data_IF_262025733104
#
_entry.id   IF_262025733104
#
_cell.length_a   1.000
_cell.length_b   1.000
_cell.length_c   1.000
_cell.angle_alpha   90.00
_cell.angle_beta   90.00
_cell.angle_gamma   90.00
#
_symmetry.space_group_name_H-M   'P 1'
#
loop_
_entity.id
_entity.type
_entity.pdbx_description
1 polymer ?
#
# COMPACT_ATOMS: atom_id res chain seq x y z
N UNK A 1 -15.28 -10.46 -17.47
CA UNK A 1 -14.00 -10.51 -18.97
C UNK A 1 -13.13 -9.96 -18.53
N UNK A 2 -11.80 -10.93 -18.10
CA UNK A 2 -11.14 -10.52 -17.42
C UNK A 2 -9.80 -9.60 -18.66
N UNK A 3 -9.09 -8.67 -17.77
CA UNK A 3 -8.43 -7.67 -18.26
C UNK A 3 -7.00 -8.03 -18.49
N UNK A 4 -6.73 -8.41 -19.73
CA UNK A 4 -5.30 -9.01 -20.08
C UNK A 4 -4.16 -7.84 -19.72
N UNK A 5 -4.77 -6.50 -19.63
CA UNK A 5 -3.97 -5.39 -20.37
C UNK A 5 -2.93 -5.00 -19.49
N UNK A 6 -2.39 -5.25 -18.01
CA UNK A 6 -1.80 -4.34 -16.93
C UNK A 6 -0.34 -5.23 -16.62
N UNK A 7 -0.03 -6.34 -17.09
CA UNK A 7 0.96 -7.44 -17.24
C UNK A 7 2.25 -6.16 -17.37
N UNK A 8 2.46 -5.46 -18.19
CA UNK A 8 3.47 -4.46 -18.35
C UNK A 8 3.82 -3.14 -17.52
N UNK A 9 2.98 -3.07 -16.84
CA UNK A 9 2.99 -1.73 -16.07
C UNK A 9 3.64 -2.42 -14.90
N UNK A 10 2.64 -3.73 -14.81
CA UNK A 10 3.42 -4.07 -13.03
C UNK A 10 4.75 -4.78 -13.09
N UNK A 11 4.93 -4.98 -13.97
CA UNK A 11 6.79 -5.67 -14.40
C UNK A 11 7.47 -4.48 -14.39
N UNK A 12 7.39 -3.52 -14.36
CA UNK A 12 7.77 -2.27 -14.94
C UNK A 12 8.00 -1.82 -13.33
N UNK A 13 6.66 -1.80 -12.82
CA UNK A 13 6.54 -1.01 -11.12
C UNK A 13 7.73 -2.05 -10.50
N UNK A 14 7.54 -3.13 -10.41
CA UNK A 14 8.00 -4.25 -9.37
C UNK A 14 9.64 -3.68 -9.81
N UNK A 15 9.56 -3.68 -10.79
CA UNK A 15 11.26 -3.73 -11.51
C UNK A 15 11.92 -2.35 -10.64
N UNK A 16 11.36 -1.45 -11.25
CA UNK A 16 12.02 -0.15 -10.24
C UNK A 16 11.92 -0.24 -8.85
N UNK A 17 10.56 -0.81 -7.96
CA UNK A 17 10.92 -1.01 -6.86
C UNK A 17 11.89 -1.72 -6.19
N UNK A 18 12.45 -2.85 -7.14
CA UNK A 18 13.81 -3.32 -6.63
C UNK A 18 15.10 -2.76 -7.38
N UNK A 19 14.88 -1.46 -8.03
CA UNK A 19 16.21 -0.90 -8.39
C UNK A 19 16.99 -1.75 -9.51
N UNK A 20 15.97 -3.00 -10.06
CA UNK A 20 16.63 -2.92 -11.19
C UNK A 20 16.80 -2.84 -12.83
N UNK A 21 17.46 -3.24 -13.69
CA UNK A 21 17.67 -2.72 -15.23
C UNK A 21 16.74 -4.01 -15.73
N UNK A 22 16.38 -3.41 -16.81
CA UNK A 22 15.54 -4.66 -17.73
C UNK A 22 16.31 -5.82 -17.73
N UNK A 23 17.26 -5.30 -18.47
CA UNK A 23 18.82 -6.49 -18.55
C UNK A 23 18.77 -7.50 -17.48
N UNK A 24 18.98 -6.63 -16.42
CA UNK A 24 19.02 -7.88 -14.99
C UNK A 24 18.18 -8.47 -14.78
N UNK A 25 16.83 -8.23 -15.01
CA UNK A 25 15.55 -8.91 -14.50
C UNK A 25 15.51 -9.93 -15.90
N UNK A 26 15.41 -9.34 -16.89
CA UNK A 26 15.70 -10.78 -18.37
C UNK A 26 16.68 -11.40 -18.24
N UNK A 27 18.01 -11.49 -17.84
CA UNK A 27 18.92 -12.49 -17.25
C UNK A 27 18.42 -13.49 -16.18
N UNK A 28 17.84 -12.90 -15.05
CA UNK A 28 17.10 -13.45 -14.07
C UNK A 28 16.38 -14.59 -14.30
N UNK A 29 15.11 -14.15 -15.50
CA UNK A 29 14.18 -14.85 -15.92
C UNK A 29 14.67 -15.81 -16.79
N UNK A 30 15.78 -15.85 -17.39
CA UNK A 30 16.29 -16.73 -18.58
C UNK A 30 15.46 -16.40 -19.56
N UNK A 31 15.61 -14.85 -20.08
CA UNK A 31 14.81 -14.49 -20.77
C UNK A 31 15.62 -13.14 -21.79
N UNK A 32 15.41 -12.80 -23.27
CA UNK A 32 15.64 -11.78 -24.01
C UNK A 32 15.36 -10.79 -23.43
N UNK A 33 16.58 -9.62 -23.57
CA UNK A 33 16.17 -8.14 -22.83
C UNK A 33 14.69 -7.47 -24.03
N UNK A 34 14.71 -8.06 -24.89
CA UNK A 34 13.61 -7.74 -26.49
C UNK A 34 12.95 -8.19 -25.97
N UNK A 35 12.15 -9.24 -25.14
CA UNK A 35 11.68 -10.17 -25.16
C UNK A 35 10.64 -9.27 -23.75
N UNK A 36 11.39 -9.34 -23.01
CA UNK A 36 11.49 -8.61 -21.59
C UNK A 36 10.17 -7.03 -21.98
N UNK A 37 11.20 -6.15 -22.44
CA UNK A 37 10.97 -4.72 -23.25
C UNK A 37 9.51 -5.10 -24.28
N UNK A 38 9.31 -5.75 -24.78
CA UNK A 38 8.31 -6.41 -25.80
C UNK A 38 6.86 -6.64 -24.69
N UNK A 39 6.99 -7.27 -23.49
CA UNK A 39 5.83 -7.22 -22.14
C UNK A 39 5.94 -6.30 -21.90
N UNK A 40 6.89 -5.12 -21.64
CA UNK A 40 6.50 -3.66 -20.46
C UNK A 40 5.66 -3.00 -21.63
N UNK A 41 5.96 -3.05 -22.75
CA UNK A 41 5.60 -1.90 -23.68
C UNK A 41 4.32 -2.17 -24.78
N UNK A 42 3.86 -3.47 -24.40
CA UNK A 42 2.89 -4.19 -25.49
C UNK A 42 1.46 -4.48 -25.02
N UNK A 43 0.61 -3.17 -24.54
CA UNK A 43 -0.30 -3.99 -23.62
C UNK A 43 -1.22 -4.95 -24.34
N UNK A 44 -1.21 -5.22 -25.56
CA UNK A 44 -1.25 -6.74 -25.97
C UNK A 44 -0.72 -8.21 -26.05
N UNK A 45 0.34 -7.51 -25.20
CA UNK A 45 1.64 -9.10 -24.68
C UNK A 45 0.81 -9.81 -24.12
N UNK A 46 0.71 -11.46 -24.48
CA UNK A 46 0.25 -12.73 -23.97
C UNK A 46 1.09 -13.47 -23.75
N UNK A 47 2.03 -13.03 -22.83
CA UNK A 47 3.21 -13.79 -22.57
C UNK A 47 2.89 -15.30 -21.80
N UNK A 48 3.10 -16.71 -22.19
CA UNK A 48 3.06 -17.77 -21.74
C UNK A 48 3.01 -17.90 -20.45
N UNK A 49 2.31 -19.10 -19.55
CA UNK A 49 2.38 -19.43 -18.16
C UNK A 49 4.18 -19.36 -17.72
N UNK A 50 5.11 -20.24 -18.49
CA UNK A 50 6.15 -20.91 -18.23
C UNK A 50 7.02 -19.71 -17.85
N UNK A 51 6.98 -18.70 -18.97
CA UNK A 51 7.56 -17.15 -18.91
C UNK A 51 7.35 -16.66 -17.78
N UNK A 52 5.92 -16.22 -17.48
CA UNK A 52 5.57 -15.59 -15.94
C UNK A 52 6.14 -16.01 -15.01
N UNK A 53 6.09 -17.84 -14.76
CA UNK A 53 6.68 -17.94 -13.33
C UNK A 53 8.28 -17.88 -13.37
N UNK A 54 8.67 -17.91 -14.43
CA UNK A 54 10.01 -17.32 -14.10
C UNK A 54 10.62 -15.81 -13.77
N UNK A 55 9.41 -14.70 -14.68
CA UNK A 55 9.24 -13.45 -14.46
C UNK A 55 9.42 -13.39 -12.72
N UNK A 56 7.96 -13.98 -12.73
CA UNK A 56 8.12 -13.48 -11.25
C UNK A 56 9.01 -13.80 -10.09
N UNK A 57 9.35 -15.23 -10.52
CA UNK A 57 10.91 -15.28 -9.84
C UNK A 57 11.71 -13.66 -9.52
N UNK A 58 11.89 -13.73 -10.52
CA UNK A 58 12.89 -12.40 -11.14
C UNK A 58 12.85 -11.41 -10.34
N UNK A 59 11.52 -10.72 -10.36
CA UNK A 59 11.09 -9.95 -9.80
C UNK A 59 10.41 -9.97 -8.62
N UNK A 60 10.98 -11.39 -7.71
CA UNK A 60 10.80 -11.56 -6.27
C UNK A 60 9.05 -11.16 -6.14
N UNK A 61 8.16 -11.89 -6.67
CA UNK A 61 6.80 -11.50 -7.05
C UNK A 61 5.87 -13.11 -7.62
N UNK A 62 4.10 -12.56 -7.84
CA UNK A 62 3.58 -14.37 -8.24
C UNK A 62 3.16 -13.86 -9.30
N UNK A 63 2.86 -14.88 -9.85
CA UNK A 63 2.12 -14.72 -11.10
C UNK A 63 0.67 -14.11 -11.39
N UNK A 64 0.39 -14.21 -10.09
CA UNK A 64 -0.99 -13.85 -9.77
C UNK A 64 -1.01 -11.81 -9.27
N UNK A 65 0.04 -11.99 -9.01
CA UNK A 65 0.21 -10.33 -8.77
C UNK A 65 0.72 -9.32 -9.85
N UNK A 66 1.47 -10.19 -11.11
CA UNK A 66 1.86 -9.93 -12.60
C UNK A 66 0.77 -9.95 -13.60
N UNK A 67 -0.43 -10.76 -13.27
CA UNK A 67 -1.85 -10.62 -13.95
C UNK A 67 -2.81 -9.62 -13.69
N UNK A 68 -2.37 -9.23 -12.23
CA UNK A 68 -3.40 -8.48 -11.64
C UNK A 68 -4.75 -9.49 -11.25
N UNK A 69 -4.22 -10.69 -10.92
CA UNK A 69 -5.97 -11.56 -10.46
C UNK A 69 -5.79 -11.81 -9.53
N UNK A 70 -5.04 -11.07 -8.76
CA UNK A 70 -5.19 -10.76 -7.04
C UNK A 70 -6.37 -9.09 -6.57
N UNK A 71 -5.80 -8.18 -7.49
CA UNK A 71 -7.14 -7.12 -7.95
C UNK A 71 -8.85 -7.34 -7.29
N UNK A 72 -8.90 -8.62 -8.29
CA UNK A 72 -10.37 -8.73 -8.48
C UNK A 72 -11.07 -9.60 -7.49
N UNK A 73 -10.00 -10.87 -6.51
CA UNK A 73 -10.32 -11.41 -5.62
C UNK A 73 -10.36 -11.13 -4.28
N UNK A 74 -12.06 -11.35 -3.76
CA UNK A 74 -11.95 -11.19 -2.18
C UNK A 74 -11.00 -11.27 -1.41
N UNK A 75 -9.91 -10.78 -0.70
CA UNK A 75 -9.25 -11.42 0.07
C UNK A 75 -9.81 -12.52 1.24
N UNK A 76 -8.40 -13.26 1.30
CA UNK A 76 -8.71 -14.55 2.18
C UNK A 76 -9.40 -15.63 1.10
N UNK A 77 -8.52 -15.76 -0.04
CA UNK A 77 -8.75 -17.37 -0.86
C UNK A 77 -7.53 -17.81 -0.41
N UNK A 78 -6.51 -17.86 -0.50
CA UNK A 78 -5.23 -18.08 0.06
C UNK A 78 -5.34 -19.51 1.52
N UNK A 79 -4.70 -20.41 1.25
CA UNK A 79 -5.04 -21.55 2.50
C UNK A 79 -3.22 -20.50 3.07
N UNK A 80 -3.70 -20.51 4.25
CA UNK A 80 -2.57 -20.35 5.22
C UNK A 80 -1.71 -21.49 4.82
N UNK A 81 -0.29 -21.14 5.02
CA UNK A 81 0.78 -21.76 4.80
C UNK A 81 1.20 -22.66 6.16
N UNK A 82 1.72 -23.77 5.46
CA UNK A 82 2.14 -24.86 6.55
C UNK A 82 2.94 -24.09 7.72
N UNK A 83 2.80 -23.22 9.12
CA UNK A 83 3.22 -22.90 10.05
C UNK A 83 3.61 -21.59 9.74
N UNK A 84 3.13 -20.64 9.44
CA UNK A 84 3.13 -19.25 10.00
C UNK A 84 3.59 -18.65 11.21
N UNK A 85 4.30 -17.99 11.16
CA UNK A 85 4.97 -17.31 12.28
C UNK A 85 4.57 -15.71 12.59
N UNK A 86 3.86 -15.26 13.64
CA UNK A 86 3.54 -14.21 13.98
C UNK A 86 4.63 -13.57 15.08
N UNK A 87 5.34 -12.33 14.06
CA UNK A 87 6.21 -11.51 14.89
C UNK A 87 5.79 -10.29 15.04
N UNK A 88 6.17 -9.69 16.34
CA UNK A 88 5.99 -8.20 16.71
C UNK A 88 7.48 -7.13 15.66
N UNK A 89 6.83 -5.96 15.05
CA UNK A 89 8.01 -4.98 14.15
C UNK A 89 8.38 -4.50 15.68
N UNK A 90 9.39 -4.13 15.49
CA UNK A 90 10.20 -2.84 16.72
C UNK A 90 9.82 -1.52 16.16
N UNK A 91 9.83 -0.30 16.88
CA UNK A 91 9.00 1.16 16.01
C UNK A 91 9.99 1.64 15.07
N UNK A 92 11.32 1.20 14.87
CA UNK A 92 11.98 1.77 13.34
C UNK A 92 11.47 1.06 12.56
N UNK A 93 11.09 -0.70 12.13
CA UNK A 93 10.15 -1.41 11.36
C UNK A 93 8.75 -0.40 11.09
N UNK A 94 8.38 -0.21 12.24
CA UNK A 94 6.65 0.31 12.06
C UNK A 94 6.73 1.59 11.03
N UNK A 95 7.62 2.38 11.76
CA UNK A 95 7.88 3.96 10.91
C UNK A 95 8.81 3.85 9.42
N UNK A 96 9.03 2.27 8.95
CA UNK A 96 9.75 2.70 7.73
C UNK A 96 8.37 1.69 6.89
N UNK A 97 7.59 1.08 7.40
CA UNK A 97 6.70 0.37 6.94
C UNK A 97 5.47 1.81 6.44
N UNK A 98 5.08 2.07 7.59
CA UNK A 98 4.53 3.41 7.22
C UNK A 98 5.08 4.50 6.20
N UNK A 99 6.27 4.51 5.58
CA UNK A 99 6.64 5.35 4.66
C UNK A 99 6.16 6.54 4.41
N UNK A 100 6.39 7.65 3.35
CA UNK A 100 6.78 9.04 3.57
C UNK A 100 4.78 9.45 3.20
N UNK A 101 4.16 8.47 2.43
CA UNK A 101 2.62 8.72 2.14
C UNK A 101 2.47 7.33 1.50
N UNK A 102 1.14 7.43 1.74
CA UNK A 102 0.23 6.10 0.94
C UNK A 102 -1.08 6.18 1.01
N UNK A 103 -1.92 4.98 0.89
CA UNK A 103 -3.47 5.07 1.58
C UNK A 103 -3.72 3.79 2.84
N UNK A 104 -4.10 4.04 3.74
CA UNK A 104 -4.55 3.73 4.72
C UNK A 104 -6.04 3.52 4.94
N UNK A 105 -6.04 3.04 6.15
CA UNK A 105 -7.46 3.21 7.13
C UNK A 105 -7.47 3.73 8.15
N UNK A 106 -8.24 4.86 8.47
CA UNK A 106 -9.12 5.35 9.78
C UNK A 106 -10.03 4.54 10.58
N UNK A 107 -9.67 4.53 11.66
CA UNK A 107 -11.35 3.87 12.32
C UNK A 107 -12.09 5.32 12.71
N UNK A 108 -13.27 5.61 12.58
CA UNK A 108 -13.94 6.48 13.41
C UNK A 108 -15.29 6.24 13.67
N UNK A 109 -15.72 6.72 14.95
CA UNK A 109 -17.02 6.51 15.48
C UNK A 109 -17.98 7.14 15.06
N UNK A 110 -18.98 6.52 14.37
CA UNK A 110 -20.27 7.10 13.87
C UNK A 110 -21.39 7.07 14.09
N UNK A 111 -22.81 8.00 13.88
CA UNK A 111 -23.90 7.73 15.01
C UNK A 111 -24.43 5.81 14.89
N UNK A 112 -24.43 5.28 13.88
CA UNK A 112 -24.26 4.16 13.72
C UNK A 112 -23.57 2.81 13.94
N UNK A 113 -21.97 2.94 14.46
CA UNK A 113 -21.05 2.65 15.35
C UNK A 113 -19.97 2.70 14.57
N UNK A 114 -19.05 2.12 14.89
CA UNK A 114 -17.89 2.11 14.57
C UNK A 114 -17.43 1.78 13.78
N UNK A 115 -16.50 2.80 12.50
CA UNK A 115 -16.52 2.43 10.74
C UNK A 115 -15.20 2.53 10.20
N UNK A 116 -14.88 2.25 9.32
CA UNK A 116 -13.28 1.90 9.43
C UNK A 116 -13.25 2.48 7.90
N UNK A 117 -12.51 3.71 7.35
CA UNK A 117 -13.17 4.10 5.79
C UNK A 117 -11.20 4.49 5.59
N UNK A 118 -10.87 3.95 3.84
CA UNK A 118 -9.35 4.43 3.40
C UNK A 118 -10.00 6.06 3.07
N UNK A 119 -8.23 6.77 3.81
CA UNK A 119 -7.44 7.84 3.97
C UNK A 119 -6.05 7.42 2.44
N UNK A 120 -5.56 8.90 2.03
CA UNK A 120 -4.39 9.00 1.62
C UNK A 120 -4.43 10.01 2.51
N UNK A 121 -2.61 9.21 3.19
CA UNK A 121 -2.12 9.92 4.13
C UNK A 121 -0.93 10.69 3.98
N UNK A 122 -0.15 10.94 5.01
CA UNK A 122 1.63 11.36 4.52
C UNK A 122 1.72 11.85 6.21
N UNK A 123 3.00 10.91 6.12
CA UNK A 123 3.92 11.33 7.17
C UNK A 123 4.53 12.34 7.63
N UNK A 124 4.09 13.05 8.54
CA UNK A 124 5.24 14.71 8.59
C UNK A 124 5.26 14.45 10.35
N UNK A 125 6.20 15.00 10.83
CA UNK A 125 7.14 15.20 12.01
C UNK A 125 6.63 14.04 13.26
N UNK A 126 6.74 12.62 12.61
CA UNK A 126 6.53 11.44 13.60
C UNK A 126 4.78 11.24 13.81
N UNK A 127 3.77 11.80 13.09
CA UNK A 127 2.36 12.14 12.52
C UNK A 127 1.87 11.48 11.78
N UNK A 128 0.96 10.62 11.81
CA UNK A 128 0.35 10.52 10.25
C UNK A 128 -0.96 11.74 10.20
N UNK A 129 -0.37 11.79 8.86
CA UNK A 129 -2.27 13.52 8.19
C UNK A 129 -2.60 12.66 7.18
N UNK A 130 -4.08 12.97 6.69
CA UNK A 130 -4.85 13.14 5.70
C UNK A 130 -5.59 14.31 5.30
N UNK A 131 -5.48 14.42 4.13
CA UNK A 131 -6.64 15.59 3.78
C UNK A 131 -8.24 15.31 4.06
N UNK A 132 -9.17 15.80 4.29
CA UNK A 132 -10.87 15.74 4.02
C UNK A 132 -11.78 17.19 3.89
N UNK A 133 -12.51 17.17 3.68
CA UNK A 133 -13.32 18.03 3.75
C UNK A 133 -14.93 17.61 5.33
N UNK A 134 -15.34 18.69 6.05
CA UNK A 134 -16.61 18.87 6.69
C UNK A 134 -17.31 18.00 6.47
N UNK A 135 -17.88 17.13 7.49
CA UNK A 135 -19.26 16.17 6.69
C UNK A 135 -19.10 15.36 5.94
N UNK A 136 -17.69 14.87 5.97
CA UNK A 136 -17.10 13.74 5.20
C UNK A 136 -17.11 12.36 6.73
N UNK A 137 -17.14 11.01 6.01
CA UNK A 137 -17.02 10.16 7.18
C UNK A 137 -15.29 10.10 8.17
N UNK A 138 -14.38 10.61 7.34
CA UNK A 138 -12.96 10.43 7.79
C UNK A 138 -12.55 12.10 8.74
N UNK A 139 -13.76 13.04 8.80
CA UNK A 139 -13.74 14.20 9.23
C UNK A 139 -14.57 14.21 10.72
N UNK A 140 -15.01 12.43 11.08
CA UNK A 140 -15.09 12.25 12.23
C UNK A 140 -14.13 12.19 13.38
N UNK A 141 -12.66 11.53 12.89
CA UNK A 141 -11.59 11.21 13.58
C UNK A 141 -11.23 12.37 14.16
N UNK A 142 -11.23 13.24 13.58
CA UNK A 142 -11.15 14.65 14.47
C UNK A 142 -11.83 15.35 15.67
N UNK A 143 -11.11 15.19 17.12
CA UNK A 143 -11.28 15.62 18.20
C UNK A 143 -11.93 14.55 19.05
N UNK A 144 -11.48 13.14 18.32
CA UNK A 144 -11.35 11.45 19.13
C UNK A 144 -9.81 11.34 19.28
N UNK A 145 -10.41 10.10 19.97
CA UNK A 145 -8.93 9.12 19.83
C UNK A 145 -9.01 8.35 17.98
N UNK A 146 -8.03 7.94 17.56
CA UNK A 146 -8.51 7.25 16.04
C UNK A 146 -7.63 6.15 15.96
N UNK A 147 -7.37 5.23 15.88
CA UNK A 147 -6.62 4.08 15.24
C UNK A 147 -6.83 4.62 13.43
N UNK A 148 -5.40 4.39 13.03
CA UNK A 148 -4.70 4.48 11.66
C UNK A 148 -4.49 3.15 11.25
N UNK A 149 -4.43 2.61 10.29
CA UNK A 149 -4.01 1.15 9.62
C UNK A 149 -3.14 1.12 8.31
N UNK A 150 -2.21 0.63 7.92
CA UNK A 150 -1.62 0.11 6.79
C UNK A 150 -0.92 -1.26 6.55
N UNK A 151 -1.81 -1.98 6.00
CA UNK A 151 -0.74 -3.52 5.42
C UNK A 151 -0.40 -3.89 4.23
N UNK A 152 0.30 -4.73 4.34
CA UNK A 152 0.44 -5.19 3.01
C UNK A 152 0.34 -6.91 3.09
N UNK A 153 -0.56 -7.56 2.59
CA UNK A 153 -0.29 -8.87 2.61
C UNK A 153 -0.02 -9.66 1.61
N UNK A 154 0.61 -10.82 1.37
CA UNK A 154 0.77 -11.25 0.29
C UNK A 154 0.41 -12.89 0.88
N UNK A 155 -1.01 -12.82 -0.31
CA UNK A 155 -1.49 -14.62 0.30
C UNK A 155 -0.96 -15.80 -0.51
N UNK A 156 -0.27 -15.58 -1.49
CA UNK A 156 0.48 -16.22 -2.44
C UNK A 156 1.62 -17.23 -1.38
N UNK A 157 2.52 -15.99 -0.57
CA UNK A 157 3.46 -16.17 -0.20
C UNK A 157 3.04 -17.13 1.62
N UNK A 158 1.59 -16.39 2.17
CA UNK A 158 1.14 -16.46 3.08
C UNK A 158 2.16 -15.31 4.25
N UNK A 159 2.38 -14.26 4.13
CA UNK A 159 3.49 -13.49 4.23
C UNK A 159 2.32 -11.87 4.35
N UNK A 160 3.05 -11.54 5.46
CA UNK A 160 1.91 -9.87 5.35
C UNK A 160 2.71 -8.90 6.56
N UNK A 161 2.35 -8.02 6.66
CA UNK A 161 2.65 -6.87 7.43
C UNK A 161 1.99 -5.99 7.78
N UNK A 162 1.50 -5.59 9.09
CA UNK A 162 0.24 -4.59 9.74
C UNK A 162 0.92 -3.73 10.65
N UNK A 163 0.36 -2.27 10.31
CA UNK A 163 1.11 -1.16 11.33
C UNK A 163 -0.51 -0.62 11.68
N UNK A 164 -0.40 -0.42 12.97
CA UNK A 164 -1.62 0.32 13.77
C UNK A 164 -0.92 1.49 14.28
N UNK A 165 -1.24 2.58 14.49
CA UNK A 165 -0.71 3.77 14.69
C UNK A 165 -2.37 3.81 15.36
N UNK A 166 -2.21 4.43 16.95
CA UNK A 166 -3.62 4.94 18.15
C UNK A 166 -2.72 6.28 18.44
N UNK A 167 -3.87 7.33 18.72
CA UNK A 167 -3.32 8.25 19.28
C UNK A 167 -4.56 9.50 18.73
N UNK A 168 -4.42 10.61 19.38
CA UNK A 168 -5.47 11.59 19.22
C UNK A 168 -5.13 12.51 18.26
N UNK A 169 -6.60 12.59 17.09
CA UNK A 169 -7.08 13.06 16.07
C UNK A 169 -6.88 14.51 15.79
N UNK A 170 -6.72 15.47 15.56
CA UNK A 170 -7.29 16.69 15.68
C UNK A 170 -7.12 17.70 14.19
N UNK A 171 -8.03 18.65 13.90
CA UNK A 171 -7.89 19.49 12.91
C UNK A 171 -6.61 20.16 12.98
N UNK A 172 -5.54 20.66 11.62
CA UNK A 172 -4.63 21.13 11.50
C UNK A 172 -5.55 22.66 11.27
N UNK A 173 -4.57 23.57 12.57
CA UNK A 173 -5.43 24.47 11.90
C UNK A 173 -4.30 25.93 11.75
N UNK A 174 -3.02 25.84 12.27
CA UNK A 174 -2.00 26.12 11.93
C UNK A 174 -1.32 26.69 10.54
N UNK A 175 -1.68 27.70 10.13
CA UNK A 175 -1.13 28.18 8.19
C UNK A 175 0.38 27.22 8.32
N UNK A 176 0.72 27.63 8.85
CA UNK A 176 2.54 26.98 8.61
C UNK A 176 2.96 25.47 8.80
N UNK A 177 1.59 25.00 9.57
CA UNK A 177 1.66 23.09 9.72
C UNK A 177 0.71 22.92 8.88
N UNK A 178 -0.44 23.66 7.73
CA UNK A 178 -0.86 23.48 6.89
C UNK A 178 -0.37 22.97 5.61
N UNK A 179 0.89 24.28 5.50
CA UNK A 179 1.51 24.56 4.27
C UNK A 179 2.51 23.29 4.47
N UNK A 180 3.23 22.71 5.83
CA UNK A 180 4.06 21.27 5.51
C UNK A 180 3.43 20.45 5.10
N UNK A 181 2.25 19.96 5.45
CA UNK A 181 1.29 19.28 4.93
C UNK A 181 1.08 19.24 3.19
N UNK A 182 0.38 20.11 3.15
CA UNK A 182 0.24 20.08 1.28
C UNK A 182 1.96 20.65 0.39
N UNK A 183 2.93 20.66 1.18
CA UNK A 183 4.57 20.45 0.67
C UNK A 183 4.65 18.83 0.46
N UNK A 184 4.59 17.84 1.60
CA UNK A 184 4.64 16.42 1.54
C UNK A 184 3.70 16.05 0.61
N UNK A 185 2.35 16.54 0.64
CA UNK A 185 1.64 15.71 0.19
C UNK A 185 1.82 15.69 -1.33
N UNK A 186 2.17 13.71 -1.86
CA UNK A 186 2.95 12.98 -2.79
C UNK A 186 2.03 12.78 -4.13
N UNK A 187 -0.02 13.02 -3.55
CA UNK A 187 -0.60 12.82 -4.37
C UNK A 187 -1.58 13.39 -4.20
N UNK A 188 -2.85 14.25 -5.28
CA UNK A 188 -4.07 14.40 -4.79
C UNK A 188 -4.95 13.29 -4.29
N UNK A 189 -5.66 13.62 -3.47
CA UNK A 189 -6.76 12.33 -2.59
C UNK A 189 -7.46 11.98 -3.81
N UNK A 190 -7.62 10.53 -3.67
CA UNK A 190 -8.35 9.83 -5.00
C UNK A 190 -9.83 9.86 -4.82
N UNK A 191 -9.86 10.18 -3.73
CA UNK A 191 -11.93 10.36 -4.02
C UNK A 191 -12.11 11.95 -4.22
N UNK A 192 -11.52 12.53 -5.04
CA UNK A 192 -11.62 13.63 -5.64
C UNK A 192 -12.07 14.93 -4.78
N UNK A 193 -11.55 16.35 -4.88
CA UNK A 193 -12.60 17.56 -4.54
C UNK A 193 -11.46 18.93 -4.27
N UNK A 194 -11.68 19.82 -4.12
CA UNK A 194 -11.14 20.54 -2.86
C UNK A 194 -11.45 20.18 -1.78
N UNK A 195 -10.32 20.01 -1.08
CA UNK A 195 -9.99 19.09 0.20
C UNK A 195 -8.78 19.94 0.91
N UNK A 196 -9.44 21.51 1.42
CA UNK A 196 -8.57 22.30 2.46
C UNK A 196 -8.47 22.15 3.37
N UNK A 197 -9.03 20.80 4.37
CA UNK A 197 -8.48 20.22 5.81
C UNK A 197 -7.94 19.69 6.08
N UNK A 198 -6.62 19.49 6.95
CA UNK A 198 -5.93 18.76 7.37
C UNK A 198 -6.57 17.87 8.84
N UNK A 199 -6.66 16.42 8.95
CA UNK A 199 -6.46 15.63 10.10
C UNK A 199 -5.19 15.69 10.40
N UNK A 200 -4.33 15.42 11.94
CA UNK A 200 -3.61 15.09 12.15
C UNK A 200 -3.44 13.65 13.28
N UNK A 201 -3.21 12.53 13.21
CA UNK A 201 -3.16 11.87 14.16
C UNK A 201 -1.71 11.94 14.81
N UNK A 202 -1.68 12.21 16.06
CA UNK A 202 -0.61 12.11 16.95
C UNK A 202 -0.46 11.31 17.71
N UNK A 203 1.25 10.10 17.40
CA UNK A 203 0.70 9.02 17.85
C UNK A 203 0.90 8.44 19.66
N UNK A 204 0.22 8.31 20.08
CA UNK A 204 0.34 7.21 21.52
C UNK A 204 0.83 5.72 21.43
N UNK A 205 0.58 5.56 20.87
CA UNK A 205 1.40 3.80 20.10
C UNK A 205 1.15 3.55 19.12
N UNK A 206 2.33 3.12 18.40
CA UNK A 206 3.22 2.70 17.35
C UNK A 206 2.97 1.07 17.11
N UNK A 207 1.86 -0.18 16.96
CA UNK A 207 2.51 -1.23 17.04
C UNK A 207 2.40 -2.44 15.64
N UNK A 208 3.83 -2.69 15.27
CA UNK A 208 3.08 -3.65 13.93
C UNK A 208 3.52 -5.24 14.27
N UNK A 209 3.41 -5.92 12.92
CA UNK A 209 2.96 -7.36 13.15
C UNK A 209 3.52 -8.23 11.70
N UNK A 210 4.03 -8.79 11.29
CA UNK A 210 4.44 -9.65 10.60
C UNK A 210 4.12 -11.20 10.69
N UNK A 211 3.97 -11.69 9.63
CA UNK A 211 3.34 -12.97 9.41
C UNK A 211 4.98 -13.31 8.56
N UNK A 212 5.11 -14.43 8.50
CA UNK A 212 6.16 -15.06 7.91
C UNK A 212 5.59 -16.63 7.42
N UNK A 213 6.18 -17.27 6.20
CA UNK A 213 5.76 -18.45 6.30
C UNK A 213 7.02 -19.34 6.16
N UNK A 214 7.60 -20.12 7.23
CA UNK A 214 8.83 -21.24 7.18
C UNK A 214 8.56 -22.34 6.44
#
# INVERSE_FOLDING_TARGET
MRNPGDIGRRVVARREELGLTREQVAARAGTAADYLRYVEERPTASPGTGFLIRLAAALETTVAQLRGSDADLPPGIGRAAYHPELTELDPGECWARLSTHGVGRVSVSTPDGPAIVPVNYTVVDGAVAFSTARGTTPALAAGAEAAFEVDHIDEALSEGWSVLVVGRAEWVTDPAATGRLVGAAHSAPWAGGDRELWVRITPDRVTGHRITAR
#
